data_IF_426960073330
#
_entry.id   IF_426960073330
#
_cell.length_a   1.000
_cell.length_b   1.000
_cell.length_c   1.000
_cell.angle_alpha   90.00
_cell.angle_beta   90.00
_cell.angle_gamma   90.00
#
_symmetry.space_group_name_H-M   'P 1'
#
loop_
_entity.id
_entity.type
_entity.pdbx_description
1 polymer ?
#
# COMPACT_ATOMS: atom_id res chain seq x y z
N UNK A 1 -9.70 -31.44 -5.98
CA UNK A 1 -10.23 -29.91 -5.66
C UNK A 1 -9.71 -29.01 -5.65
N UNK A 2 -9.94 -28.28 -6.51
CA UNK A 2 -9.33 -26.55 -6.65
C UNK A 2 -10.09 -25.92 -5.28
N UNK A 3 -9.15 -25.95 -4.49
CA UNK A 3 -9.61 -24.72 -3.24
C UNK A 3 -10.17 -23.41 -4.04
N UNK A 4 -11.35 -22.97 -4.11
CA UNK A 4 -11.94 -22.00 -3.95
C UNK A 4 -10.93 -21.44 -4.29
N UNK A 5 -10.77 -20.33 -4.66
CA UNK A 5 -10.01 -19.26 -4.47
C UNK A 5 -10.48 -17.48 -4.44
N UNK A 6 -10.23 -16.98 -3.38
CA UNK A 6 -11.53 -15.71 -3.48
C UNK A 6 -11.31 -15.14 -4.25
N UNK A 7 -12.16 -14.32 -4.52
CA UNK A 7 -12.37 -13.32 -6.10
C UNK A 7 -11.45 -12.07 -5.23
N UNK A 8 -10.98 -11.26 -6.53
CA UNK A 8 -9.94 -10.06 -6.80
C UNK A 8 -10.43 -9.52 -7.98
N UNK A 9 -10.88 -8.10 -7.50
CA UNK A 9 -10.79 -6.93 -8.69
C UNK A 9 -9.10 -6.35 -8.37
N UNK A 10 -8.26 -6.94 -9.86
CA UNK A 10 -6.84 -5.72 -9.59
C UNK A 10 -7.45 -4.68 -11.31
N UNK A 11 -7.04 -3.33 -10.72
CA UNK A 11 -7.43 -2.39 -11.73
C UNK A 11 -5.75 -2.06 -12.30
N UNK A 12 -5.64 -1.84 -13.37
CA UNK A 12 -4.54 -1.41 -14.44
C UNK A 12 -5.19 0.07 -14.66
N UNK A 13 -3.61 1.29 -14.40
CA UNK A 13 -4.29 2.36 -14.99
C UNK A 13 -2.66 2.79 -15.36
N UNK A 14 -2.73 4.03 -16.34
CA UNK A 14 -1.59 4.73 -16.60
C UNK A 14 -1.60 5.50 -15.47
N UNK A 15 -0.32 5.72 -15.09
CA UNK A 15 -0.24 6.84 -14.17
C UNK A 15 -0.48 8.37 -14.10
N UNK A 16 -0.70 8.93 -15.56
CA UNK A 16 -1.18 10.25 -15.57
C UNK A 16 -2.61 9.92 -16.51
N UNK A 17 -3.57 8.95 -16.26
CA UNK A 17 -4.80 9.17 -16.84
C UNK A 17 -5.48 9.40 -15.30
N UNK A 18 -5.83 10.76 -15.12
CA UNK A 18 -6.64 10.87 -14.26
C UNK A 18 -8.10 10.20 -13.84
N UNK A 19 -9.02 9.80 -14.74
CA UNK A 19 -9.84 8.59 -14.67
C UNK A 19 -9.26 7.57 -13.72
N UNK A 20 -8.42 6.76 -13.61
CA UNK A 20 -8.05 5.86 -12.66
C UNK A 20 -8.73 6.21 -11.10
N UNK A 21 -8.26 7.09 -10.86
CA UNK A 21 -8.10 7.46 -9.37
C UNK A 21 -9.57 7.64 -9.28
N UNK A 22 -11.07 8.16 -9.87
CA UNK A 22 -12.05 8.10 -9.78
C UNK A 22 -12.43 7.05 -9.61
N UNK A 23 -12.29 5.89 -11.00
CA UNK A 23 -12.40 4.52 -10.61
C UNK A 23 -11.70 3.57 -9.83
N UNK A 24 -10.45 3.97 -8.99
CA UNK A 24 -10.32 3.09 -7.77
C UNK A 24 -10.96 3.15 -6.43
N UNK A 25 -11.60 5.03 -6.27
CA UNK A 25 -12.91 5.23 -5.39
C UNK A 25 -13.91 4.39 -5.28
N UNK A 26 -14.21 4.21 -6.73
CA UNK A 26 -16.06 3.86 -7.30
C UNK A 26 -15.44 2.11 -7.00
N UNK A 27 -14.91 1.46 -7.38
CA UNK A 27 -14.61 0.07 -7.57
C UNK A 27 -14.10 -0.33 -6.23
N UNK A 28 -13.49 0.51 -5.18
CA UNK A 28 -12.61 -0.41 -4.12
C UNK A 28 -14.01 -0.36 -2.85
N UNK A 29 -15.16 0.45 -2.90
CA UNK A 29 -16.08 0.34 -2.43
C UNK A 29 -17.40 -0.28 -2.94
N UNK A 30 -17.16 -0.57 -4.05
CA UNK A 30 -18.25 -1.45 -4.88
C UNK A 30 -17.72 -3.10 -4.26
N UNK A 31 -16.17 -3.12 -4.36
CA UNK A 31 -15.33 -4.35 -3.95
C UNK A 31 -15.97 -4.93 -2.89
N UNK A 32 -15.64 -3.64 -1.68
CA UNK A 32 -16.04 -3.67 -0.40
C UNK A 32 -17.47 -4.50 -0.06
N UNK A 33 -18.28 -3.97 -0.78
CA UNK A 33 -19.81 -4.08 -0.50
C UNK A 33 -20.30 -5.47 -1.42
N UNK A 34 -19.85 -5.75 -2.12
CA UNK A 34 -19.72 -7.11 -2.79
C UNK A 34 -19.04 -8.32 -2.31
N UNK A 35 -18.30 -8.13 -0.87
CA UNK A 35 -17.18 -8.58 -0.54
C UNK A 35 -15.99 -9.52 -0.86
N UNK A 36 -15.68 -8.75 -2.18
CA UNK A 36 -14.80 -8.76 -3.28
C UNK A 36 -13.29 -8.03 -3.05
N UNK A 37 -12.07 -8.54 -2.78
CA UNK A 37 -10.86 -7.70 -2.84
C UNK A 37 -10.36 -7.14 -3.74
N UNK A 38 -10.15 -5.77 -4.01
CA UNK A 38 -9.48 -4.73 -4.42
C UNK A 38 -8.20 -4.26 -4.27
N UNK A 39 -7.03 -4.30 -5.27
CA UNK A 39 -6.24 -3.93 -5.18
C UNK A 39 -6.12 -2.58 -6.62
N UNK A 40 -4.87 -1.76 -7.06
CA UNK A 40 -4.72 -0.82 -8.10
C UNK A 40 -3.30 -1.12 -8.18
N UNK A 41 -2.97 -0.93 -9.30
CA UNK A 41 -1.51 -0.70 -10.21
C UNK A 41 -1.23 0.33 -11.06
N UNK A 42 -0.57 1.20 -10.91
CA UNK A 42 -0.36 2.21 -11.82
C UNK A 42 0.84 2.80 -12.29
N UNK A 43 0.55 2.06 -14.25
CA UNK A 43 1.69 1.63 -14.95
C UNK A 43 2.22 3.44 -15.31
N UNK A 44 3.50 3.32 -14.86
CA UNK A 44 3.93 5.23 -15.52
C UNK A 44 5.37 4.59 -16.35
N UNK A 45 5.81 5.71 -16.40
CA UNK A 45 7.48 5.45 -17.11
C UNK A 45 8.29 5.58 -16.13
N UNK A 46 9.01 4.84 -16.34
CA UNK A 46 10.43 3.66 -15.22
C UNK A 46 11.47 5.10 -16.13
N UNK A 47 11.85 6.06 -15.71
CA UNK A 47 13.08 6.68 -16.02
C UNK A 47 14.16 6.19 -15.80
N UNK A 48 13.88 5.98 -14.89
CA UNK A 48 15.47 5.71 -14.05
C UNK A 48 15.13 4.82 -12.64
N UNK A 49 15.69 3.23 -12.47
CA UNK A 49 15.64 2.65 -11.75
C UNK A 49 15.64 2.29 -9.96
N UNK A 50 16.02 3.29 -9.59
CA UNK A 50 16.46 4.26 -8.54
C UNK A 50 15.63 3.81 -7.40
N UNK A 51 16.14 3.96 -6.22
CA UNK A 51 15.44 3.37 -4.60
C UNK A 51 14.54 4.46 -4.54
N UNK A 52 14.70 5.48 -4.98
CA UNK A 52 13.57 7.02 -4.49
C UNK A 52 12.91 7.30 -5.72
N UNK A 53 12.56 5.96 -7.23
CA UNK A 53 12.52 6.71 -8.16
C UNK A 53 10.70 7.17 -8.30
N UNK A 54 10.30 8.11 -8.73
CA UNK A 54 8.99 9.12 -8.99
C UNK A 54 7.90 7.32 -8.83
N UNK A 55 7.97 6.71 -9.45
CA UNK A 55 6.94 5.52 -9.75
C UNK A 55 7.30 4.00 -9.44
N UNK A 56 8.55 4.11 -8.86
CA UNK A 56 9.37 2.64 -8.70
C UNK A 56 9.97 2.32 -9.65
N UNK A 57 10.70 1.12 -9.51
CA UNK A 57 11.44 0.54 -10.98
C UNK A 57 10.71 -0.64 -11.44
N UNK A 58 10.70 -0.91 -12.55
CA UNK A 58 10.11 -2.30 -13.34
C UNK A 58 10.69 -2.77 -13.69
N UNK A 59 12.91 -2.14 -13.55
CA UNK A 59 13.70 -2.87 -14.79
C UNK A 59 14.60 -3.85 -13.75
N UNK A 60 14.53 -2.72 -12.44
CA UNK A 60 15.94 -3.25 -11.45
C UNK A 60 15.32 -3.49 -10.33
N UNK A 61 15.39 -4.70 -9.59
CA UNK A 61 14.53 -4.94 -8.14
C UNK A 61 13.03 -4.85 -7.93
N UNK A 62 12.20 -4.22 -8.50
CA UNK A 62 11.02 -3.85 -7.95
C UNK A 62 10.05 -5.27 -8.08
N UNK A 63 10.45 -6.27 -8.53
CA UNK A 63 9.85 -7.81 -8.81
C UNK A 63 8.15 -7.61 -9.15
N UNK A 64 7.69 -6.58 -9.63
CA UNK A 64 6.41 -6.14 -10.14
C UNK A 64 5.76 -7.50 -10.82
N UNK A 65 6.33 -7.91 -11.65
CA UNK A 65 5.28 -9.21 -12.46
C UNK A 65 5.30 -9.95 -11.59
N UNK A 66 6.30 -10.73 -10.75
CA UNK A 66 6.48 -11.38 -10.02
C UNK A 66 5.04 -11.12 -8.68
N UNK A 67 5.00 -10.27 -8.69
CA UNK A 67 3.66 -9.66 -7.02
C UNK A 67 2.59 -9.83 -8.19
N UNK A 68 2.17 -9.25 -9.83
CA UNK A 68 1.23 -9.27 -9.79
C UNK A 68 1.32 -10.72 -10.70
N UNK A 69 1.77 -11.52 -10.86
CA UNK A 69 1.61 -13.38 -10.84
C UNK A 69 1.05 -14.02 -9.85
N UNK A 70 1.92 -13.47 -8.12
CA UNK A 70 1.52 -13.92 -7.57
C UNK A 70 0.03 -13.79 -6.89
N UNK A 71 -0.76 -12.72 -7.37
CA UNK A 71 -1.95 -12.40 -7.46
C UNK A 71 -2.96 -12.94 -8.09
N UNK A 72 -2.60 -13.30 -9.33
CA UNK A 72 -3.38 -14.04 -10.56
C UNK A 72 -3.46 -15.49 -9.77
N UNK A 73 -1.90 -16.26 -9.40
CA UNK A 73 -1.72 -17.22 -8.83
C UNK A 73 -2.83 -17.70 -7.57
N UNK A 74 -3.16 -16.26 -6.87
CA UNK A 74 -3.79 -16.24 -5.39
C UNK A 74 -4.94 -16.53 -5.51
N UNK A 75 -5.49 -15.96 -6.49
CA UNK A 75 -6.80 -14.68 -6.36
C UNK A 75 -8.08 -15.46 -7.63
N UNK A 76 -8.55 -15.50 -7.46
CA UNK A 76 -9.78 -15.47 -8.98
C UNK A 76 -9.82 -14.12 -9.25
N UNK A 77 -9.01 -13.41 -9.95
CA UNK A 77 -8.87 -12.02 -10.73
C UNK A 77 -9.72 -11.87 -11.61
N UNK A 78 -10.45 -10.60 -11.32
CA UNK A 78 -11.13 -10.28 -12.51
C UNK A 78 -9.87 -8.80 -12.65
N UNK A 79 -9.40 -8.34 -14.27
CA UNK A 79 -8.71 -7.31 -14.54
C UNK A 79 -9.54 -6.43 -15.08
N UNK A 80 -9.43 -5.03 -14.89
CA UNK A 80 -10.22 -3.65 -15.48
C UNK A 80 -8.68 -3.08 -15.79
N UNK A 81 -8.75 -2.86 -16.93
CA UNK A 81 -7.62 -1.55 -17.70
C UNK A 81 -8.04 -0.43 -17.90
N UNK A 82 -8.02 0.70 -17.55
CA UNK A 82 -7.82 2.12 -17.53
C UNK A 82 -6.95 2.66 -18.65
N UNK A 83 -7.98 2.94 -19.56
CA UNK A 83 -7.12 3.43 -20.79
C UNK A 83 -5.69 2.91 -21.49
N UNK A 84 -4.94 3.05 -21.85
CA UNK A 84 -4.42 2.15 -23.10
C UNK A 84 -2.60 1.67 -21.79
N UNK A 85 -2.77 0.31 -21.50
CA UNK A 85 -1.73 -0.07 -20.12
C UNK A 85 -1.05 -1.49 -20.86
N UNK A 86 -0.25 -1.70 -21.29
CA UNK A 86 0.39 -2.64 -22.25
C UNK A 86 1.23 -3.47 -20.86
N UNK A 87 1.34 -3.35 -20.14
CA UNK A 87 2.24 -3.72 -18.83
C UNK A 87 1.70 -4.92 -18.67
N UNK A 88 2.55 -6.26 -18.57
CA UNK A 88 2.09 -7.63 -18.13
C UNK A 88 1.04 -8.09 -19.08
N UNK A 89 0.66 -7.60 -20.17
CA UNK A 89 -0.52 -8.15 -20.95
C UNK A 89 -0.66 -9.55 -21.16
N UNK A 90 0.60 -10.45 -21.64
CA UNK A 90 0.66 -12.00 -21.84
C UNK A 90 0.27 -12.85 -20.16
N UNK A 91 0.65 -12.47 -19.30
CA UNK A 91 0.80 -12.63 -17.86
C UNK A 91 -1.11 -12.40 -17.43
N UNK A 92 -1.46 -11.17 -17.75
CA UNK A 92 -2.85 -10.96 -17.24
C UNK A 92 -3.83 -11.98 -18.30
N UNK A 93 -3.58 -11.94 -19.59
CA UNK A 93 -4.41 -13.09 -20.35
C UNK A 93 -4.15 -13.93 -20.14
N UNK A 94 -3.40 -14.94 -19.70
CA UNK A 94 -2.95 -16.09 -19.48
C UNK A 94 -3.62 -16.48 -18.21
N UNK A 95 -3.51 -15.77 -17.19
CA UNK A 95 -4.09 -15.90 -15.53
C UNK A 95 -5.42 -15.06 -15.22
N UNK A 96 -5.80 -14.34 -15.53
CA UNK A 96 -6.82 -13.34 -15.29
C UNK A 96 -8.49 -14.45 -15.57
N UNK A 97 -9.30 -14.02 -14.45
CA UNK A 97 -10.20 -14.95 -14.90
C UNK A 97 -11.02 -13.85 -16.29
N UNK A 98 -10.83 -13.24 -15.62
CA UNK A 98 -11.56 -11.39 -16.65
C UNK A 98 -10.75 -10.81 -17.29
N UNK A 99 -10.69 -10.00 -18.29
CA UNK A 99 -10.58 -8.83 -18.46
C UNK A 99 -11.39 -7.92 -18.70
N UNK A 100 -11.46 -6.50 -18.46
CA UNK A 100 -12.51 -5.57 -18.49
C UNK A 100 -11.29 -4.13 -19.46
N UNK A 101 -11.08 -4.24 -20.68
CA UNK A 101 -11.06 -3.23 -21.28
C UNK A 101 -11.95 -1.73 -20.89
N UNK A 102 -11.65 -0.51 -20.57
CA UNK A 102 -12.27 0.14 -20.35
C UNK A 102 -11.32 1.57 -20.96
N UNK A 103 -11.66 2.17 -21.95
CA UNK A 103 -10.79 3.54 -22.61
C UNK A 103 -10.99 4.66 -21.82
N UNK A 104 -12.64 5.12 -22.16
CA UNK A 104 -13.06 6.25 -21.46
C UNK A 104 -14.36 6.00 -20.96
N UNK A 105 -15.19 5.15 -21.04
CA UNK A 105 -16.94 5.29 -20.57
C UNK A 105 -16.55 4.36 -19.07
N UNK A 106 -16.32 5.40 -17.74
CA UNK A 106 -16.52 5.23 -16.55
C UNK A 106 -17.66 4.95 -16.12
N UNK A 107 -18.38 5.38 -16.57
CA UNK A 107 -20.44 5.12 -16.23
C UNK A 107 -20.53 3.87 -16.41
N UNK A 108 -20.23 3.24 -18.07
CA UNK A 108 -20.50 1.92 -18.14
C UNK A 108 -19.19 0.62 -17.80
N UNK A 109 -18.02 1.35 -17.21
CA UNK A 109 -17.58 0.40 -16.39
C UNK A 109 -17.99 0.42 -15.02
N UNK A 110 -18.63 0.98 -14.46
CA UNK A 110 -19.07 1.22 -12.78
C UNK A 110 -20.91 -0.01 -13.29
N UNK A 111 -21.10 0.86 -14.51
CA UNK A 111 -22.98 -0.29 -14.38
C UNK A 111 -22.14 -2.07 -14.34
N UNK A 112 -21.38 -2.31 -15.19
CA UNK A 112 -20.65 -3.64 -15.86
C UNK A 112 -20.66 -4.48 -14.42
N UNK A 113 -19.60 -3.58 -13.54
CA UNK A 113 -18.88 -3.77 -11.95
C UNK A 113 -19.86 -3.99 -11.44
N UNK A 114 -21.23 -3.35 -11.13
CA UNK A 114 -22.73 -2.74 -10.46
C UNK A 114 -22.89 -4.56 -10.63
N UNK A 115 -23.47 -4.81 -11.81
CA UNK A 115 -23.86 -5.97 -12.06
C UNK A 115 -23.16 -7.86 -12.13
N UNK A 116 -21.35 -7.17 -12.23
CA UNK A 116 -20.78 -8.21 -11.93
C UNK A 116 -20.27 -8.79 -10.16
N UNK A 117 -20.33 -7.64 -9.26
CA UNK A 117 -20.61 -7.68 -7.89
C UNK A 117 -21.46 -7.75 -7.27
N UNK A 118 -22.91 -7.71 -7.84
CA UNK A 118 -24.13 -7.65 -7.66
C UNK A 118 -24.31 -6.02 -6.34
N UNK A 119 -23.42 -5.24 -6.84
CA UNK A 119 -23.79 -4.22 -5.33
C UNK A 119 -24.96 -3.72 -7.02
N UNK A 120 -25.59 -3.05 -5.91
CA UNK A 120 -26.94 -2.13 -6.46
C UNK A 120 -26.80 -0.78 -7.50
N UNK A 121 -27.38 -0.62 -8.35
CA UNK A 121 -27.22 1.20 -8.65
C UNK A 121 -27.04 1.81 -7.76
N UNK A 122 -25.69 3.16 -8.22
CA UNK A 122 -25.37 4.37 -7.34
C UNK A 122 -27.11 5.21 -7.41
N UNK A 123 -27.26 5.37 -6.16
CA UNK A 123 -28.39 6.50 -6.21
C UNK A 123 -27.88 7.94 -6.19
N UNK A 124 -26.77 8.30 -6.10
CA UNK A 124 -25.67 9.48 -6.31
C UNK A 124 -24.83 8.88 -6.71
N UNK A 125 -24.21 10.57 -7.60
CA UNK A 125 -22.37 10.27 -8.05
C UNK A 125 -21.94 11.45 -7.39
N UNK A 126 -20.83 11.32 -7.21
CA UNK A 126 -19.96 12.71 -6.79
C UNK A 126 -18.96 12.88 -8.02
N UNK A 127 -19.26 14.54 -8.47
CA UNK A 127 -18.70 14.71 -9.39
C UNK A 127 -17.81 15.94 -8.96
N UNK A 128 -16.26 15.43 -9.82
CA UNK A 128 -14.93 16.36 -9.16
C UNK A 128 -14.48 17.31 -10.12
N UNK A 129 -14.67 18.78 -9.99
CA UNK A 129 -13.68 19.27 -10.89
C UNK A 129 -11.85 18.92 -10.62
N UNK A 130 -11.86 19.07 -11.88
CA UNK A 130 -10.14 18.92 -12.25
C UNK A 130 -9.02 19.08 -11.58
N UNK A 131 -9.56 20.74 -11.29
CA UNK A 131 -8.46 21.63 -9.84
C UNK A 131 -8.68 20.54 -9.02
N UNK A 132 -9.54 19.87 -8.47
CA UNK A 132 -9.54 18.89 -7.14
C UNK A 132 -8.22 17.33 -7.20
N UNK A 133 -8.16 17.26 -8.67
CA UNK A 133 -7.10 15.93 -8.95
C UNK A 133 -6.30 16.18 -8.15
N UNK A 134 -5.29 17.23 -8.41
CA UNK A 134 -3.90 17.46 -6.91
C UNK A 134 -3.83 16.68 -5.91
N UNK A 135 -5.45 16.46 -4.92
CA UNK A 135 -5.79 16.28 -3.87
C UNK A 135 -6.32 14.87 -3.71
N UNK A 136 -6.73 14.39 -5.22
CA UNK A 136 -7.91 13.20 -5.22
C UNK A 136 -7.76 12.08 -4.26
N UNK A 137 -6.71 11.71 -3.99
CA UNK A 137 -6.78 10.58 -2.99
C UNK A 137 -7.44 10.86 -1.75
N UNK A 138 -6.78 11.57 -1.26
CA UNK A 138 -7.45 12.48 0.13
C UNK A 138 -9.17 12.47 0.00
N UNK A 139 -9.79 12.84 -1.37
CA UNK A 139 -11.26 12.85 -1.37
C UNK A 139 -11.62 11.60 -1.52
N UNK A 140 -11.50 10.26 -1.62
CA UNK A 140 -11.97 9.30 -1.52
C UNK A 140 -13.02 9.16 -0.40
N UNK A 141 -13.03 9.69 0.30
CA UNK A 141 -14.24 9.66 1.78
C UNK A 141 -15.16 10.00 1.52
N UNK A 142 -15.70 11.30 0.44
CA UNK A 142 -16.86 11.47 -0.02
C UNK A 142 -17.57 10.73 -1.36
N UNK A 143 -16.49 9.51 -2.08
CA UNK A 143 -17.23 8.58 -2.53
C UNK A 143 -17.50 7.25 -2.08
N UNK A 144 -16.78 6.92 -1.27
CA UNK A 144 -16.60 5.56 -0.21
C UNK A 144 -17.63 5.48 0.71
N UNK A 145 -17.79 6.63 1.09
CA UNK A 145 -18.73 6.71 2.56
C UNK A 145 -19.85 7.34 2.26
N UNK A 146 -20.43 7.20 1.29
CA UNK A 146 -21.65 7.72 -0.09
C UNK A 146 -22.01 6.54 -0.79
N UNK A 147 -21.32 6.10 -1.28
CA UNK A 147 -21.25 4.67 -1.83
C UNK A 147 -21.67 5.44 -3.28
N UNK A 148 -21.19 6.39 -4.11
CA UNK A 148 -21.45 7.21 -4.51
C UNK A 148 -20.13 6.69 -6.28
N UNK A 149 -20.73 6.69 -7.21
CA UNK A 149 -20.09 6.86 -8.20
C UNK A 149 -19.17 7.98 -8.69
N UNK A 150 -17.71 7.97 -8.12
CA UNK A 150 -16.96 9.31 -8.97
C UNK A 150 -16.75 9.34 -10.39
N UNK A 151 -17.16 10.72 -11.04
CA UNK A 151 -17.19 11.12 -12.20
C UNK A 151 -16.79 12.64 -12.60
N UNK A 152 -15.69 13.06 -13.23
CA UNK A 152 -15.29 14.81 -13.87
C UNK A 152 -16.75 14.89 -13.28
N UNK A 153 -16.44 16.56 -13.12
CA UNK A 153 -17.61 17.59 -13.07
C UNK A 153 -17.71 17.55 -14.61
N UNK A 154 -16.96 17.67 -15.21
CA UNK A 154 -17.25 18.20 -17.10
C UNK A 154 -17.64 16.84 -16.93
N UNK A 155 -18.46 16.28 -17.70
CA UNK A 155 -19.37 15.12 -18.42
C UNK A 155 -20.13 15.53 -19.36
N UNK A 156 -19.86 14.52 -20.96
CA UNK A 156 -20.83 15.54 -22.14
C UNK A 156 -22.75 15.06 -21.79
N UNK A 157 -22.93 15.17 -22.70
CA UNK A 157 -24.52 15.03 -22.80
C UNK A 157 -25.22 14.10 -22.32
N UNK A 158 -24.69 12.80 -23.38
CA UNK A 158 -25.11 11.33 -23.20
C UNK A 158 -25.14 10.58 -22.18
N UNK A 159 -23.53 11.09 -21.37
CA UNK A 159 -23.40 10.80 -19.68
C UNK A 159 -24.53 11.49 -19.04
N UNK A 160 -24.54 12.48 -19.17
CA UNK A 160 -25.83 12.81 -18.50
C UNK A 160 -27.08 12.28 -18.27
N UNK A 161 -27.72 12.02 -19.54
CA UNK A 161 -28.29 11.49 -20.35
C UNK A 161 -28.38 9.85 -19.34
N UNK A 162 -27.69 8.90 -19.69
CA UNK A 162 -27.28 7.49 -19.08
C UNK A 162 -27.51 7.96 -17.51
N UNK A 163 -27.11 8.97 -16.66
CA UNK A 163 -27.09 8.98 -15.64
C UNK A 163 -28.61 9.05 -14.90
N UNK A 164 -29.19 10.11 -15.64
CA UNK A 164 -30.75 10.22 -14.94
C UNK A 164 -31.64 9.25 -15.60
N UNK A 165 -31.57 8.07 -16.88
CA UNK A 165 -32.16 6.97 -16.74
C UNK A 165 -31.92 6.01 -16.09
N UNK A 166 -30.55 5.86 -15.54
CA UNK A 166 -30.15 4.87 -14.04
C UNK A 166 -30.86 5.28 -13.33
N UNK A 167 -31.38 6.39 -13.05
CA UNK A 167 -32.26 6.94 -11.99
C UNK A 167 -31.44 7.47 -10.40
N UNK A 168 -30.35 8.20 -11.23
CA UNK A 168 -29.15 9.01 -10.42
C UNK A 168 -30.45 9.93 -10.20
N UNK A 169 -30.40 10.49 -8.69
CA UNK A 169 -31.30 11.51 -8.32
C UNK A 169 -30.36 12.88 -7.87
N UNK A 170 -29.58 12.77 -7.48
CA UNK A 170 -28.32 13.54 -6.69
C UNK A 170 -26.50 13.72 -7.12
N UNK A 171 -26.28 14.81 -7.27
CA UNK A 171 -25.23 15.30 -7.90
C UNK A 171 -24.52 15.71 -6.36
N UNK A 172 -23.35 14.82 -6.07
CA UNK A 172 -22.88 15.57 -5.14
C UNK A 172 -21.21 16.32 -5.64
N UNK A 173 -20.91 17.94 -5.66
CA UNK A 173 -20.13 18.71 -6.10
C UNK A 173 -18.74 18.41 -4.73
N UNK A 174 -17.47 18.01 -5.65
CA UNK A 174 -16.37 18.26 -5.49
C UNK A 174 -15.60 19.14 -6.02
N UNK A 175 -15.73 20.62 -6.16
CA UNK A 175 -15.83 21.45 -6.83
C UNK A 175 -14.83 22.85 -6.55
N UNK A 176 -14.18 23.49 -7.06
CA UNK A 176 -14.04 24.92 -6.42
C UNK A 176 -15.10 25.71 -6.33
N UNK A 177 -15.23 27.06 -5.43
CA UNK A 177 -15.72 28.01 -5.43
C UNK A 177 -16.34 28.56 -6.87
N UNK A 178 -17.35 28.40 -6.78
CA UNK A 178 -17.87 29.46 -8.23
C UNK A 178 -17.59 28.07 -9.10
N UNK A 179 -17.36 27.44 -9.24
CA UNK A 179 -17.51 26.03 -10.47
C UNK A 179 -18.84 25.96 -11.28
N UNK A 180 -19.11 25.88 -12.69
CA UNK A 180 -20.08 25.83 -13.53
C UNK A 180 -20.83 24.69 -13.51
N UNK A 181 -21.71 24.18 -12.60
CA UNK A 181 -22.90 23.32 -12.56
C UNK A 181 -23.79 23.35 -13.31
N UNK A 182 -24.03 23.98 -13.84
CA UNK A 182 -25.22 24.76 -15.04
C UNK A 182 -26.03 23.54 -15.70
N UNK A 183 -24.77 22.37 -16.40
CA UNK A 183 -25.16 21.04 -17.37
C UNK A 183 -26.04 20.39 -16.40
N UNK A 184 -25.50 20.47 -15.32
CA UNK A 184 -26.40 19.17 -14.16
C UNK A 184 -27.78 19.67 -13.80
N UNK A 185 -27.54 20.96 -13.62
CA UNK A 185 -29.14 21.76 -13.05
C UNK A 185 -29.85 21.20 -14.35
N UNK A 186 -29.36 21.71 -15.59
CA UNK A 186 -30.05 21.86 -16.87
C UNK A 186 -30.49 20.04 -17.35
N UNK A 187 -29.59 19.41 -16.54
CA UNK A 187 -30.41 18.03 -17.28
C UNK A 187 -31.28 17.61 -15.81
N UNK A 188 -31.68 17.94 -14.67
CA UNK A 188 -32.42 18.14 -14.13
C UNK A 188 -32.11 17.57 -12.68
N UNK A 189 -30.78 17.26 -12.18
CA UNK A 189 -30.19 16.56 -10.90
C UNK A 189 -30.51 17.64 -10.05
N UNK A 190 -30.51 16.89 -8.75
CA UNK A 190 -30.03 18.04 -7.45
C UNK A 190 -28.85 17.66 -6.96
N UNK A 191 -28.53 19.21 -7.42
CA UNK A 191 -26.82 19.59 -7.05
C UNK A 191 -26.71 19.76 -5.92
N UNK A 192 -25.71 19.02 -4.68
CA UNK A 192 -25.51 19.24 -3.59
C UNK A 192 -23.87 19.50 -3.70
N UNK A 193 -23.43 20.48 -2.93
CA UNK A 193 -22.03 20.71 -1.91
C UNK A 193 -21.61 19.43 -1.59
N UNK A 194 -20.59 18.52 -1.66
CA UNK A 194 -20.16 17.64 -1.00
C UNK A 194 -18.68 18.76 -0.55
N UNK A 195 -17.73 19.17 -0.85
CA UNK A 195 -16.42 19.84 -0.44
C UNK A 195 -15.99 20.81 -1.29
N UNK A 196 -16.27 22.28 -0.89
CA UNK A 196 -16.11 23.33 -1.81
C UNK A 196 -14.41 23.71 -1.49
N UNK A 197 -13.74 24.17 -2.11
CA UNK A 197 -12.66 24.44 -2.21
C UNK A 197 -12.01 25.70 -2.27
N UNK A 198 -11.39 26.87 -1.66
CA UNK A 198 -10.64 27.64 -2.63
C UNK A 198 -9.58 28.00 -2.87
N UNK A 199 -8.83 26.85 -2.41
CA UNK A 199 -7.73 26.48 -2.78
C UNK A 199 -6.88 25.48 -3.64
N UNK A 200 -6.45 25.21 -4.76
CA UNK A 200 -5.73 23.96 -5.34
C UNK A 200 -4.51 22.92 -4.38
N UNK A 201 -4.30 24.05 -2.97
CA UNK A 201 -3.02 22.93 -2.53
C UNK A 201 -3.61 21.89 -1.55
N UNK A 202 -2.85 20.77 -1.78
CA UNK A 202 -3.30 19.49 -1.56
C UNK A 202 -3.56 19.11 -0.31
N UNK A 203 -1.90 19.44 0.58
CA UNK A 203 -1.78 19.90 2.34
C UNK A 203 -2.98 20.58 3.15
N UNK A 204 -3.81 21.29 2.34
CA UNK A 204 -4.80 22.09 3.30
C UNK A 204 -6.35 21.12 3.17
N UNK A 205 -6.66 20.80 1.51
CA UNK A 205 -7.49 19.57 1.33
C UNK A 205 -7.42 18.70 2.08
N UNK A 206 -6.71 17.72 1.84
CA UNK A 206 -6.33 16.76 2.81
C UNK A 206 -6.55 17.02 4.20
N UNK A 207 -6.28 17.68 4.93
CA UNK A 207 -6.72 18.40 6.46
C UNK A 207 -7.82 18.71 6.34
N UNK A 208 -8.59 19.06 5.37
CA UNK A 208 -10.00 19.45 5.55
C UNK A 208 -10.63 18.44 5.97
N UNK A 209 -10.69 17.41 4.99
CA UNK A 209 -10.87 16.02 4.49
C UNK A 209 -11.30 14.93 5.76
N UNK A 210 -9.49 14.76 6.54
CA UNK A 210 -8.92 14.70 7.39
C UNK A 210 -9.94 15.02 8.78
N UNK A 211 -10.08 16.36 8.79
CA UNK A 211 -10.56 16.45 10.27
C UNK A 211 -12.36 16.26 10.12
N UNK A 212 -12.87 16.42 8.63
CA UNK A 212 -14.36 16.57 8.61
C UNK A 212 -14.92 14.79 8.66
N UNK A 213 -13.68 13.32 8.67
CA UNK A 213 -14.09 12.19 8.18
C UNK A 213 -13.49 11.36 9.11
N UNK A 214 -12.99 11.99 10.50
CA UNK A 214 -12.20 11.99 11.55
C UNK A 214 -12.94 10.37 11.99
N UNK A 215 -14.21 10.84 12.41
CA UNK A 215 -14.80 9.70 13.13
C UNK A 215 -15.08 8.38 12.23
N UNK A 216 -14.82 8.23 11.05
CA UNK A 216 -15.17 7.24 10.78
C UNK A 216 -13.75 6.77 10.03
N UNK A 217 -12.98 7.36 10.37
CA UNK A 217 -11.01 7.26 10.13
C UNK A 217 -10.72 5.80 11.38
N UNK A 218 -10.14 5.09 11.18
CA UNK A 218 -9.29 3.95 11.80
C UNK A 218 -8.09 4.52 12.39
N UNK A 219 -7.52 5.23 11.47
CA UNK A 219 -5.79 6.06 11.32
C UNK A 219 -5.72 6.88 10.13
N UNK A 220 -4.56 7.84 10.54
CA UNK A 220 -4.18 8.59 9.26
C UNK A 220 -2.78 8.69 9.03
N UNK A 221 -2.56 8.86 8.07
CA UNK A 221 -1.06 8.41 7.28
C UNK A 221 -0.50 9.91 6.46
N UNK A 222 1.04 9.79 6.22
CA UNK A 222 1.36 11.29 6.04
C UNK A 222 2.04 10.87 4.35
N UNK A 223 1.65 11.46 3.35
CA UNK A 223 1.82 11.20 2.17
C UNK A 223 2.53 12.10 1.39
N UNK A 224 3.00 12.06 0.03
CA UNK A 224 2.86 12.57 -0.79
C UNK A 224 1.92 12.70 -1.50
N UNK A 225 1.20 13.52 -2.17
CA UNK A 225 -0.36 13.04 -3.18
C UNK A 225 -0.16 11.96 -4.04
N UNK A 226 1.02 12.12 -4.62
CA UNK A 226 1.79 10.58 -5.57
C UNK A 226 1.21 9.36 -4.86
N UNK A 227 1.86 9.18 -3.82
CA UNK A 227 1.92 8.24 -3.06
C UNK A 227 0.88 7.77 -2.29
N UNK A 228 0.12 8.76 -2.63
CA UNK A 228 -1.22 8.27 -1.69
C UNK A 228 -2.54 7.96 -2.70
N UNK A 229 -2.21 8.06 -3.70
CA UNK A 229 -3.01 7.29 -5.18
C UNK A 229 -2.79 5.69 -5.21
N UNK A 230 -1.22 5.38 -5.19
CA UNK A 230 -0.76 4.36 -5.49
C UNK A 230 -1.41 3.66 -3.97
N UNK A 231 -1.40 3.73 -2.96
CA UNK A 231 -1.67 3.43 -1.98
C UNK A 231 -3.19 3.70 -1.17
N UNK A 232 -4.45 4.28 -2.51
CA UNK A 232 -5.52 4.33 -2.28
C UNK A 232 -6.49 3.00 -1.65
N UNK A 233 -5.92 1.93 -2.38
CA UNK A 233 -6.67 0.55 -2.48
C UNK A 233 -6.61 0.22 -0.48
N UNK A 234 -5.52 0.41 -0.14
CA UNK A 234 -5.21 0.09 1.13
C UNK A 234 -5.90 0.90 2.07
N UNK A 235 -5.54 2.88 1.64
CA UNK A 235 -6.64 3.55 2.07
C UNK A 235 -8.11 3.39 2.60
N UNK A 236 -8.45 2.56 1.88
CA UNK A 236 -9.91 2.60 1.61
C UNK A 236 -9.97 1.38 2.73
N UNK A 237 -9.39 -0.09 2.04
CA UNK A 237 -9.43 -1.47 2.54
C UNK A 237 -9.26 -1.34 4.35
N UNK A 238 -8.91 0.01 4.85
CA UNK A 238 -7.87 -0.20 6.12
C UNK A 238 -9.30 0.93 6.76
N UNK A 239 -9.50 2.13 6.11
CA UNK A 239 -10.43 3.07 6.54
C UNK A 239 -9.48 4.51 6.62
N UNK A 240 -8.10 4.43 6.34
CA UNK A 240 -7.14 5.46 6.64
C UNK A 240 -7.16 6.60 5.56
N UNK A 241 -6.48 7.42 6.57
CA UNK A 241 -7.25 9.03 5.41
C UNK A 241 -6.14 9.79 5.50
N UNK A 242 -5.29 10.02 4.09
CA UNK A 242 -3.98 10.48 4.24
C UNK A 242 -4.00 12.00 4.31
N UNK A 243 -2.74 12.37 5.30
CA UNK A 243 -2.59 13.86 5.45
C UNK A 243 -1.05 13.97 3.81
N UNK A 244 -1.70 15.12 3.57
CA UNK A 244 -0.34 15.84 2.40
C UNK A 244 0.92 16.90 2.93
N UNK A 245 1.58 16.54 2.60
CA UNK A 245 2.83 17.00 2.71
C UNK A 245 3.79 17.24 1.14
N UNK A 246 4.42 18.70 0.98
CA UNK A 246 5.10 18.91 -0.08
C UNK A 246 6.89 18.74 -0.21
N UNK A 247 7.36 19.29 1.41
CA UNK A 247 8.12 19.46 1.68
C UNK A 247 8.79 19.45 3.59
N UNK A 248 9.70 19.33 4.10
CA UNK A 248 10.18 19.07 5.33
C UNK A 248 9.23 20.00 6.33
N UNK A 249 9.25 21.17 6.12
CA UNK A 249 8.61 22.11 7.18
C UNK A 249 7.29 21.69 7.24
N UNK A 250 6.55 21.64 6.02
CA UNK A 250 4.97 21.45 5.79
C UNK A 250 4.80 19.99 6.45
N UNK A 251 5.81 18.70 6.53
CA UNK A 251 5.76 17.51 6.96
C UNK A 251 5.61 17.66 8.79
N UNK A 252 6.37 18.20 9.33
CA UNK A 252 6.44 18.28 10.12
C UNK A 252 5.06 19.12 10.82
N UNK A 253 4.64 20.51 10.05
CA UNK A 253 3.28 20.70 10.69
C UNK A 253 2.50 19.66 10.38
N UNK A 254 2.05 18.91 9.40
CA UNK A 254 1.51 17.48 8.84
C UNK A 254 1.23 16.96 10.33
N UNK A 255 2.37 16.49 10.42
CA UNK A 255 2.46 15.20 11.50
C UNK A 255 1.85 15.65 12.89
N UNK A 256 2.37 16.83 13.13
CA UNK A 256 1.11 17.39 14.28
C UNK A 256 -0.67 17.44 14.25
N UNK A 257 -0.67 18.18 12.99
CA UNK A 257 -2.39 17.74 12.97
C UNK A 257 -2.29 15.80 13.20
N UNK A 258 -1.76 14.96 12.40
CA UNK A 258 -1.77 13.90 12.44
C UNK A 258 -1.88 13.06 13.33
N UNK A 259 -0.90 13.36 14.70
CA UNK A 259 -0.78 13.28 15.87
C UNK A 259 -1.80 13.66 16.64
N UNK A 260 -2.41 14.56 16.41
CA UNK A 260 -3.81 15.21 17.23
C UNK A 260 -4.82 14.35 16.47
N UNK A 261 -5.13 14.24 15.69
CA UNK A 261 -6.03 13.33 14.52
C UNK A 261 -6.61 11.75 15.08
N UNK A 262 -5.07 10.95 15.78
CA UNK A 262 -5.22 9.63 15.91
C UNK A 262 -5.27 9.52 17.42
N UNK A 263 -5.48 10.38 17.81
CA UNK A 263 -5.78 10.78 19.65
C UNK A 263 -7.26 9.48 19.95
N UNK A 264 -6.89 8.62 20.54
CA UNK A 264 -7.70 7.47 20.55
C UNK A 264 -7.61 6.87 19.71
N UNK A 265 -6.94 6.52 18.83
CA UNK A 265 -7.15 5.31 17.60
C UNK A 265 -6.90 4.21 17.67
N UNK A 266 -5.81 4.27 18.38
CA UNK A 266 -4.89 3.05 19.13
C UNK A 266 -3.63 2.99 17.69
N UNK A 267 -3.30 3.33 16.81
CA UNK A 267 -2.96 3.74 15.76
C UNK A 267 -1.54 3.17 16.37
N UNK A 268 -1.14 2.31 15.51
CA UNK A 268 0.51 2.04 15.73
C UNK A 268 1.72 1.77 14.56
N UNK A 269 1.37 2.12 13.80
CA UNK A 269 1.93 2.57 12.39
C UNK A 269 0.98 3.65 11.31
N UNK A 270 2.21 4.26 11.35
CA UNK A 270 1.88 6.01 10.26
C UNK A 270 2.79 5.11 9.31
N UNK A 271 2.09 5.20 7.63
CA UNK A 271 2.83 5.07 6.54
C UNK A 271 3.13 6.41 5.61
N UNK A 272 4.36 6.38 5.64
CA UNK A 272 4.55 7.54 4.79
C UNK A 272 5.82 7.67 3.33
N UNK A 273 6.53 8.70 2.95
CA UNK A 273 7.28 9.05 1.83
C UNK A 273 7.96 9.41 3.34
N UNK A 274 9.45 9.16 2.90
CA UNK A 274 10.82 9.54 4.11
C UNK A 274 10.84 11.13 3.87
N UNK A 275 10.98 12.01 4.93
CA UNK A 275 11.32 13.07 5.38
C UNK A 275 12.26 13.65 6.25
N UNK A 276 13.28 12.86 6.31
CA UNK A 276 14.23 12.96 7.23
C UNK A 276 13.82 12.69 8.70
N UNK A 277 15.03 12.33 9.45
CA UNK A 277 14.49 11.84 10.66
C UNK A 277 14.28 12.08 12.43
N UNK A 278 15.00 13.63 11.87
CA UNK A 278 14.10 14.38 13.30
C UNK A 278 12.69 14.76 13.28
N UNK A 279 12.13 14.78 12.41
CA UNK A 279 10.62 15.05 12.53
C UNK A 279 9.64 13.48 13.08
N UNK A 280 10.40 12.34 13.00
CA UNK A 280 9.65 11.15 13.43
C UNK A 280 10.16 10.99 15.04
N UNK A 281 10.54 12.19 15.57
CA UNK A 281 10.71 11.82 17.34
C UNK A 281 9.28 12.05 18.01
N UNK A 282 8.32 12.80 17.52
CA UNK A 282 7.56 13.24 18.59
C UNK A 282 6.46 11.58 17.94
N UNK A 283 6.78 10.46 16.59
CA UNK A 283 5.87 9.59 16.76
C UNK A 283 6.41 8.37 17.95
N UNK A 284 7.88 8.24 17.98
CA UNK A 284 7.93 7.36 18.80
C UNK A 284 7.78 7.73 20.73
N UNK A 285 7.62 8.70 21.15
CA UNK A 285 6.90 9.76 22.32
C UNK A 285 5.49 8.76 22.35
N UNK A 286 4.78 9.06 21.20
CA UNK A 286 3.41 7.93 21.20
C UNK A 286 3.50 6.37 20.52
N UNK A 287 3.90 5.42 21.23
CA UNK A 287 3.93 4.49 20.54
C UNK A 287 3.69 3.80 19.15
N UNK A 288 4.37 4.68 18.27
CA UNK A 288 3.99 4.71 16.98
C UNK A 288 5.41 4.61 16.43
N UNK A 289 5.09 3.72 15.28
CA UNK A 289 6.45 3.38 14.42
C UNK A 289 5.76 3.92 12.92
N UNK A 290 7.28 4.57 12.24
CA UNK A 290 6.48 5.10 11.27
C UNK A 290 7.26 3.78 9.83
N UNK A 291 6.25 3.80 9.11
CA UNK A 291 6.77 3.13 7.49
C UNK A 291 6.97 3.69 6.40
N UNK A 292 8.37 3.82 5.94
CA UNK A 292 8.29 4.64 4.60
C UNK A 292 7.67 3.61 3.53
N UNK A 293 7.03 4.06 2.81
CA UNK A 293 6.10 3.45 1.28
C UNK A 293 6.76 4.58 0.40
N UNK A 294 7.40 3.92 -0.84
CA UNK A 294 6.98 4.38 -1.87
C UNK A 294 5.95 4.33 -3.16
N UNK A 295 5.99 5.13 -4.00
CA UNK A 295 4.92 4.76 -5.34
C UNK A 295 5.58 3.36 -6.29
N UNK A 296 4.09 2.30 -6.08
CA UNK A 296 4.50 1.22 -6.11
C UNK A 296 5.29 0.18 -5.44
N UNK A 297 5.90 0.69 -3.99
CA UNK A 297 6.51 0.24 -2.69
C UNK A 297 5.73 0.38 -1.79
N UNK A 298 4.62 -1.06 -1.28
CA UNK A 298 4.54 -1.66 -2.28
C UNK A 298 3.37 -2.03 -3.34
N UNK A 299 4.36 -2.90 -4.23
CA UNK A 299 3.48 -3.30 -5.71
C UNK A 299 1.65 -3.62 -5.45
N UNK A 300 1.36 -4.65 -4.88
CA UNK A 300 -0.06 -4.76 -3.95
C UNK A 300 0.22 -4.68 -2.66
N UNK A 301 -0.84 -4.26 -1.99
CA UNK A 301 -1.43 -4.18 -0.80
C UNK A 301 -2.35 -5.66 -0.33
N UNK A 302 -3.22 -5.97 -1.11
CA UNK A 302 -4.21 -6.97 -0.63
C UNK A 302 -3.32 -8.53 -0.30
N UNK A 303 -2.53 -8.66 -0.41
CA UNK A 303 -1.62 -9.49 0.23
C UNK A 303 -1.62 -9.18 1.98
N UNK A 304 -2.06 -8.02 1.90
CA UNK A 304 -1.66 -7.80 3.84
C UNK A 304 -2.99 -8.64 4.53
N UNK A 305 -4.04 -9.10 4.17
CA UNK A 305 -5.30 -9.98 4.70
C UNK A 305 -4.87 -11.59 4.67
N UNK A 306 -4.33 -12.07 3.83
CA UNK A 306 -3.54 -13.09 3.77
C UNK A 306 -2.16 -13.44 3.20
N UNK A 307 -2.01 -13.31 5.10
CA UNK A 307 -0.36 -13.77 5.16
C UNK A 307 -0.05 -15.01 4.93
N UNK A 308 0.83 -15.28 4.04
CA UNK A 308 1.71 -16.89 3.64
C UNK A 308 2.46 -17.68 5.12
N UNK A 309 1.87 -18.88 4.82
CA UNK A 309 2.68 -20.02 5.96
C UNK A 309 3.76 -19.78 4.88
N UNK A 310 4.93 -19.79 5.48
CA UNK A 310 6.52 -20.14 5.38
C UNK A 310 6.70 -21.17 5.56
N UNK A 311 7.86 -22.17 4.70
CA UNK A 311 8.04 -22.92 4.85
C UNK A 311 8.93 -23.53 5.84
N UNK A 312 8.75 -24.92 6.34
CA UNK A 312 8.88 -25.30 8.00
C UNK A 312 10.17 -26.64 8.26
N UNK A 313 11.53 -26.17 7.55
CA UNK A 313 12.49 -27.11 7.63
C UNK A 313 12.70 -27.36 9.06
N UNK A 314 13.25 -28.73 9.13
CA UNK A 314 13.94 -29.51 10.16
C UNK A 314 14.75 -28.40 11.26
N UNK A 315 15.79 -27.66 10.16
CA UNK A 315 16.96 -27.09 11.47
C UNK A 315 16.28 -25.11 10.62
N UNK A 316 16.43 -24.44 11.82
CA UNK A 316 15.99 -23.21 11.59
C UNK A 316 17.99 -22.40 11.19
N UNK A 317 17.83 -21.25 11.01
CA UNK A 317 18.91 -20.56 10.63
C UNK A 317 19.89 -20.73 12.68
N UNK A 318 19.40 -20.54 13.39
CA UNK A 318 19.99 -20.47 14.55
C UNK A 318 20.41 -21.93 15.14
N UNK A 319 19.46 -22.94 14.15
CA UNK A 319 20.59 -24.37 14.36
C UNK A 319 21.73 -24.84 13.33
N UNK A 320 22.04 -23.70 12.42
CA UNK A 320 22.96 -23.67 11.56
C UNK A 320 24.29 -22.52 11.93
N UNK A 321 24.09 -21.78 12.59
CA UNK A 321 25.13 -21.44 13.88
C UNK A 321 26.20 -22.11 14.02
N UNK A 322 27.48 -21.76 13.91
CA UNK A 322 28.58 -21.80 14.45
C UNK A 322 28.38 -22.67 16.04
N UNK A 323 29.16 -23.79 16.62
CA UNK A 323 29.01 -23.97 18.03
C UNK A 323 30.14 -23.01 18.60
N UNK A 324 30.18 -23.28 20.28
CA UNK A 324 31.29 -22.32 20.74
C UNK A 324 32.55 -23.32 20.60
N UNK A 325 32.78 -24.71 20.56
CA UNK A 325 33.50 -25.33 20.65
C UNK A 325 34.36 -24.66 19.26
N UNK A 326 33.92 -24.43 17.97
CA UNK A 326 34.19 -24.36 16.62
C UNK A 326 34.38 -22.55 16.74
N UNK A 327 34.07 -21.78 17.63
CA UNK A 327 34.49 -20.68 17.42
C UNK A 327 35.58 -20.53 18.15
N UNK A 328 36.23 -21.04 19.07
CA UNK A 328 37.15 -21.01 19.83
C UNK A 328 38.02 -21.84 19.03
N UNK A 329 38.45 -22.78 18.19
CA UNK A 329 38.78 -23.23 17.28
C UNK A 329 39.35 -22.27 16.26
N UNK A 330 38.56 -21.46 16.08
CA UNK A 330 38.76 -20.38 15.04
C UNK A 330 39.25 -19.67 15.30
N UNK A 331 38.92 -18.72 16.83
CA UNK A 331 40.09 -18.14 17.73
C UNK A 331 41.30 -18.06 17.61
N UNK A 332 41.67 -19.84 18.10
CA UNK A 332 42.54 -19.97 18.29
C UNK A 332 43.83 -20.22 16.76
N UNK A 333 43.09 -20.35 15.99
CA UNK A 333 43.48 -19.95 14.78
C UNK A 333 44.16 -18.59 14.04
N UNK A 334 43.51 -17.33 15.08
CA UNK A 334 43.66 -16.40 14.96
C UNK A 334 42.65 -15.67 13.56
N UNK A 335 41.24 -16.30 13.30
CA UNK A 335 40.32 -15.88 12.55
C UNK A 335 39.64 -14.28 12.55
N UNK A 336 39.15 -13.67 12.62
CA UNK A 336 38.52 -12.48 12.77
C UNK A 336 37.48 -12.65 11.89
N UNK A 337 36.32 -12.90 12.58
CA UNK A 337 35.02 -13.50 12.32
C UNK A 337 34.50 -11.90 12.06
N UNK A 338 33.39 -11.83 10.95
CA UNK A 338 32.94 -10.26 10.63
C UNK A 338 31.42 -10.76 9.67
N UNK A 339 30.45 -10.20 9.93
CA UNK A 339 29.48 -10.26 9.38
C UNK A 339 28.57 -9.03 8.97
N UNK A 340 27.38 -8.71 8.06
CA UNK A 340 27.03 -7.56 7.26
C UNK A 340 25.76 -7.35 8.34
N UNK A 341 25.71 -6.03 8.96
CA UNK A 341 23.70 -5.75 9.30
C UNK A 341 23.19 -5.31 8.78
N UNK A 342 22.19 -5.43 7.62
CA UNK A 342 21.44 -4.77 6.41
C UNK A 342 20.25 -3.79 7.10
N UNK A 343 20.67 -2.57 6.96
CA UNK A 343 19.37 -1.74 7.07
C UNK A 343 18.07 -2.03 6.48
N UNK A 344 17.69 -3.00 6.41
CA UNK A 344 16.46 -3.48 5.64
C UNK A 344 15.17 -2.85 6.23
N UNK A 345 14.78 -2.13 7.24
CA UNK A 345 13.66 -1.87 7.76
C UNK A 345 12.08 -1.08 6.69
N UNK A 346 12.84 -0.83 5.75
CA UNK A 346 11.51 -0.25 5.20
C UNK A 346 10.62 -1.22 3.86
N UNK A 347 10.10 -0.95 3.75
CA UNK A 347 9.10 -1.45 2.32
C UNK A 347 9.84 -1.21 1.22
N UNK A 348 10.41 0.29 0.49
CA UNK A 348 11.12 0.27 -0.36
C UNK A 348 12.43 -0.81 -0.66
N UNK A 349 13.22 -1.06 0.47
CA UNK A 349 14.23 -1.73 0.52
C UNK A 349 14.56 -2.90 0.40
N UNK A 350 12.78 -3.41 -0.21
CA UNK A 350 12.41 -4.82 -0.67
C UNK A 350 12.85 -5.04 -2.01
N UNK A 351 12.56 -4.15 -2.97
CA UNK A 351 13.73 -4.11 -4.33
C UNK A 351 15.44 -4.56 -4.23
N UNK A 352 15.63 -4.18 -3.07
CA UNK A 352 17.35 -4.81 -2.52
C UNK A 352 17.61 -6.09 -2.39
N UNK A 353 16.52 -6.45 -1.44
CA UNK A 353 16.78 -7.99 -0.50
C UNK A 353 17.36 -8.92 -1.28
N UNK A 354 16.54 -8.96 -2.65
CA UNK A 354 16.91 -10.69 -3.58
C UNK A 354 18.48 -10.26 -3.27
N UNK A 355 18.22 -9.10 -4.30
CA UNK A 355 20.28 -9.02 -4.76
C UNK A 355 21.35 -9.19 -3.19
N UNK A 356 20.68 -8.73 -2.25
CA UNK A 356 21.54 -9.36 -1.10
C UNK A 356 21.38 -10.57 -0.67
N UNK A 357 20.04 -11.50 -0.65
CA UNK A 357 20.30 -12.73 -0.64
C UNK A 357 20.72 -13.53 -1.99
N UNK A 358 20.97 -13.27 -3.14
CA UNK A 358 21.93 -13.81 -3.98
C UNK A 358 23.72 -13.62 -3.45
N UNK A 359 23.31 -12.51 -3.33
CA UNK A 359 25.09 -12.37 -2.59
C UNK A 359 25.66 -12.88 -1.46
N UNK A 360 24.47 -12.81 -0.45
CA UNK A 360 25.01 -13.79 0.64
C UNK A 360 24.95 -15.65 0.17
N UNK A 361 24.21 -16.04 -0.29
CA UNK A 361 24.42 -17.44 -1.65
C UNK A 361 25.64 -17.48 -2.19
N UNK A 362 26.14 -16.70 -3.04
CA UNK A 362 27.27 -16.84 -4.06
C UNK A 362 28.63 -16.78 -3.30
N UNK A 363 28.21 -15.57 -2.01
CA UNK A 363 29.88 -15.48 -1.13
C UNK A 363 29.56 -16.30 0.38
N UNK A 364 28.77 -17.31 0.28
CA UNK A 364 28.71 -17.70 1.65
C UNK A 364 28.94 -17.20 3.12
N UNK A 365 28.82 -15.43 2.76
CA UNK A 365 29.05 -14.72 3.86
C UNK A 365 27.56 -14.71 4.64
N UNK A 366 27.62 -14.48 5.75
CA UNK A 366 26.59 -14.39 6.79
C UNK A 366 26.11 -13.04 7.01
N UNK A 367 24.71 -13.03 6.96
CA UNK A 367 24.45 -11.32 7.10
C UNK A 367 23.23 -11.71 8.65
N UNK A 368 22.74 -10.23 8.84
CA UNK A 368 21.60 -10.01 9.46
C UNK A 368 20.90 -9.18 8.72
N UNK A 369 19.65 -9.31 8.04
CA UNK A 369 18.48 -8.17 7.88
C UNK A 369 17.51 -7.77 9.03
N UNK A 370 17.11 -7.00 8.85
CA UNK A 370 16.21 -6.12 9.69
C UNK A 370 15.09 -6.58 8.80
N UNK A 371 14.07 -7.11 9.70
CA UNK A 371 12.58 -7.39 9.42
C UNK A 371 11.55 -6.42 10.07
N UNK A 372 10.57 -6.38 9.68
CA UNK A 372 9.49 -5.84 10.09
C UNK A 372 8.11 -6.61 9.72
N UNK A 373 6.75 -6.91 10.64
CA UNK A 373 5.90 -7.30 10.63
C UNK A 373 5.37 -7.74 9.48
N UNK A 374 5.51 -5.97 8.84
CA UNK A 374 4.80 -5.89 7.20
C UNK A 374 5.40 -6.29 6.29
N UNK A 375 6.49 -6.72 6.08
CA UNK A 375 7.34 -7.76 4.98
C UNK A 375 6.91 -8.50 4.79
N UNK A 376 6.48 -9.36 6.09
CA UNK A 376 5.85 -10.85 6.00
C UNK A 376 4.74 -10.94 5.35
N UNK A 377 4.07 -9.79 5.50
CA UNK A 377 2.73 -9.95 5.00
C UNK A 377 2.46 -9.45 3.66
N UNK A 378 3.33 -8.23 3.20
CA UNK A 378 3.00 -7.22 1.98
C UNK A 378 4.26 -8.25 0.66
N UNK A 379 5.69 -8.93 1.53
CA UNK A 379 6.47 -9.27 0.30
C UNK A 379 7.38 -10.79 1.13
N UNK A 380 5.89 -11.54 1.60
CA UNK A 380 6.32 -12.71 2.06
C UNK A 380 7.31 -13.44 1.12
N UNK A 381 7.18 -13.74 -0.20
CA UNK A 381 8.21 -14.42 -1.40
C UNK A 381 9.89 -13.71 -0.79
N UNK A 382 9.74 -12.69 -0.48
CA UNK A 382 10.88 -12.28 0.06
C UNK A 382 12.04 -12.59 0.80
N UNK A 383 10.89 -13.30 1.99
CA UNK A 383 11.52 -14.06 3.47
C UNK A 383 11.45 -15.45 3.05
N UNK A 384 10.45 -15.65 2.44
CA UNK A 384 10.96 -17.29 2.18
C UNK A 384 11.60 -17.87 1.90
N UNK A 385 12.63 -17.09 1.11
CA UNK A 385 14.16 -17.88 0.87
C UNK A 385 15.07 -17.95 1.89
N UNK A 386 14.50 -17.15 3.07
CA UNK A 386 15.48 -17.06 4.46
C UNK A 386 15.03 -18.29 4.93
N UNK A 387 13.91 -19.56 5.01
CA UNK A 387 13.25 -20.41 4.97
C UNK A 387 13.80 -21.56 4.15
N UNK A 388 14.15 -21.64 3.36
CA UNK A 388 14.94 -22.50 2.32
C UNK A 388 16.07 -22.76 2.04
N UNK A 389 16.74 -24.31 2.77
CA UNK A 389 18.04 -24.50 2.42
C UNK A 389 18.84 -24.61 1.32
N UNK A 390 19.76 -23.92 1.32
CA UNK A 390 21.04 -23.39 0.32
C UNK A 390 20.93 -24.55 -0.55
N UNK A 391 21.25 -25.71 -0.21
CA UNK A 391 20.93 -27.11 -1.44
C UNK A 391 19.93 -26.91 -2.04
N UNK A 392 18.43 -26.34 -1.88
CA UNK A 392 17.46 -26.27 -2.84
C UNK A 392 17.22 -24.87 -3.30
N UNK A 393 18.32 -24.11 -3.42
CA UNK A 393 18.59 -22.60 -3.87
C UNK A 393 17.93 -21.79 -2.84
N UNK A 394 18.02 -21.96 -1.27
CA UNK A 394 17.58 -20.66 -0.60
C UNK A 394 18.50 -20.27 0.44
N UNK A 395 18.77 -19.93 1.28
CA UNK A 395 19.42 -18.60 2.48
C UNK A 395 19.79 -19.01 3.47
N UNK A 396 18.87 -20.14 3.68
CA UNK A 396 18.57 -20.60 5.28
C UNK A 396 20.19 -20.71 5.69
N UNK A 397 20.83 -20.18 7.45
CA UNK A 397 21.60 -20.32 7.87
C UNK A 397 22.70 -19.18 7.32
N UNK A 398 22.58 -18.76 6.48
CA UNK A 398 23.34 -17.65 5.78
C UNK A 398 22.57 -16.44 5.77
N UNK A 399 21.54 -15.92 5.78
CA UNK A 399 20.97 -14.92 6.39
C UNK A 399 19.61 -14.87 8.09
N UNK A 400 20.19 -14.14 8.87
CA UNK A 400 19.75 -13.81 10.19
C UNK A 400 18.61 -13.19 9.95
N UNK A 401 17.38 -12.99 10.16
CA UNK A 401 16.20 -11.97 10.04
C UNK A 401 16.56 -11.58 11.62
N UNK A 402 16.42 -9.91 11.79
CA UNK A 402 16.78 -9.57 13.37
C UNK A 402 15.80 -8.30 13.49
N UNK A 403 14.80 -8.41 14.24
CA UNK A 403 13.94 -7.26 14.19
C UNK A 403 14.23 -5.69 13.99
N UNK A 404 13.94 -4.99 12.57
CA UNK A 404 14.48 -3.55 12.66
C UNK A 404 13.32 -2.63 13.72
N UNK A 405 14.39 -2.04 14.50
CA UNK A 405 13.67 -1.22 15.70
C UNK A 405 12.70 -2.28 16.25
N UNK A 406 11.55 -1.60 16.69
CA UNK A 406 10.24 -2.39 17.05
C UNK A 406 9.28 -3.47 16.20
N UNK A 407 10.22 -3.66 15.05
CA UNK A 407 9.42 -4.63 13.98
C UNK A 407 8.54 -3.97 13.27
N UNK A 408 8.10 -3.19 13.40
CA UNK A 408 6.84 -2.17 13.02
C UNK A 408 6.86 -0.96 12.13
N UNK A 409 8.57 -0.51 11.97
CA UNK A 409 9.16 0.07 10.77
C UNK A 409 10.09 0.90 11.86
N UNK A 410 10.41 2.22 11.08
CA UNK A 410 10.98 3.31 12.05
C UNK A 410 10.99 3.67 13.27
N UNK A 411 11.57 3.95 14.01
CA UNK A 411 11.20 4.12 15.17
C UNK A 411 12.46 4.92 16.06
N UNK A 412 12.59 6.07 16.36
CA UNK A 412 13.30 7.21 17.50
C UNK A 412 13.46 6.54 19.01
N UNK A 413 13.77 5.32 19.50
CA UNK A 413 13.57 4.56 20.44
C UNK A 413 13.98 5.46 21.54
N UNK A 414 15.54 5.96 21.62
CA UNK A 414 16.17 6.82 22.78
C UNK A 414 14.74 7.97 23.02
N UNK A 415 13.80 8.20 21.87
CA UNK A 415 12.57 8.73 22.38
C UNK A 415 11.19 8.34 23.37
N UNK A 416 11.18 7.11 22.78
CA UNK A 416 9.73 6.79 23.31
C UNK A 416 9.74 6.10 24.60
N UNK A 417 9.29 5.18 25.39
CA UNK A 417 9.28 4.80 26.29
C UNK A 417 9.57 2.99 26.22
N UNK A 418 10.48 2.65 26.77
CA UNK A 418 11.01 1.74 27.36
C UNK A 418 9.95 0.60 27.00
N UNK A 419 8.96 0.57 28.26
CA UNK A 419 8.26 -0.43 28.13
C UNK A 419 6.96 -0.62 27.18
N UNK A 420 6.80 0.05 26.41
CA UNK A 420 5.92 0.35 25.40
C UNK A 420 6.35 -0.34 24.13
N UNK A 421 7.78 0.25 23.91
CA UNK A 421 8.77 0.03 22.76
C UNK A 421 8.86 -1.74 22.88
N UNK A 422 9.27 -2.33 24.38
CA UNK A 422 9.72 -3.61 24.74
C UNK A 422 7.99 -4.36 24.13
N UNK A 423 6.85 -4.18 24.58
CA UNK A 423 6.10 -4.51 24.21
C UNK A 423 5.06 -4.48 23.06
N UNK A 424 5.84 -3.57 21.71
CA UNK A 424 5.89 -3.70 20.52
C UNK A 424 6.14 -4.59 19.78
N UNK A 425 7.72 -4.38 20.27
CA UNK A 425 8.88 -5.62 19.67
C UNK A 425 8.49 -7.24 19.74
N UNK A 426 7.85 -7.30 21.21
CA UNK A 426 7.09 -8.49 21.65
C UNK A 426 6.19 -8.91 20.74
N UNK A 427 5.27 -7.87 20.57
CA UNK A 427 3.89 -8.35 19.69
C UNK A 427 4.21 -8.45 18.03
N UNK A 428 5.26 -7.73 17.57
CA UNK A 428 5.95 -7.70 16.05
C UNK A 428 6.56 -9.42 16.19
N UNK A 429 7.53 -10.12 17.31
CA UNK A 429 7.87 -10.93 16.92
C UNK A 429 6.97 -12.13 17.13
N UNK A 430 5.79 -11.80 18.08
CA UNK A 430 5.04 -12.82 17.71
C UNK A 430 4.09 -13.00 16.75
N UNK A 431 3.72 -11.85 15.62
CA UNK A 431 3.01 -12.01 14.52
C UNK A 431 3.99 -12.67 13.86
N UNK A 432 5.55 -12.39 13.63
CA UNK A 432 6.01 -12.88 12.56
C UNK A 432 6.21 -14.39 13.06
N UNK A 433 6.18 -15.04 14.46
CA UNK A 433 6.22 -16.25 15.05
C UNK A 433 4.84 -17.23 14.22
N UNK A 434 3.59 -16.50 13.69
CA UNK A 434 2.38 -17.00 13.51
C UNK A 434 2.70 -17.60 12.32
N UNK A 435 3.41 -16.58 11.09
CA UNK A 435 3.51 -17.01 10.11
C UNK A 435 4.54 -17.86 9.52
N UNK A 436 5.80 -17.29 10.28
CA UNK A 436 7.26 -18.39 9.92
C UNK A 436 8.08 -19.32 11.17
N UNK A 437 6.93 -19.66 11.81
CA UNK A 437 6.82 -20.09 13.33
C UNK A 437 8.22 -20.05 14.13
N UNK A 438 8.01 -20.24 15.41
CA UNK A 438 8.76 -19.99 16.37
C UNK A 438 10.10 -20.11 16.50
N UNK A 439 10.18 -20.84 15.82
CA UNK A 439 11.60 -21.21 15.03
C UNK A 439 12.70 -20.37 14.35
N UNK A 440 11.94 -19.80 13.72
CA UNK A 440 12.11 -18.33 12.42
C UNK A 440 11.98 -17.42 12.66
N UNK A 441 11.25 -17.18 14.33
CA UNK A 441 11.00 -15.69 14.72
C UNK A 441 12.64 -15.14 15.33
N UNK A 442 12.61 -14.03 15.01
CA UNK A 442 13.81 -13.36 15.00
C UNK A 442 13.76 -13.32 16.46
N UNK A 443 15.20 -13.28 17.18
CA UNK A 443 15.79 -13.52 18.21
C UNK A 443 16.49 -11.90 18.94
N UNK A 444 17.12 -11.30 17.63
CA UNK A 444 17.80 -10.13 17.77
C UNK A 444 16.87 -8.82 17.01
N UNK A 445 17.38 -7.63 18.04
CA UNK A 445 16.80 -6.34 17.61
C UNK A 445 18.36 -5.73 16.56
N UNK A 446 18.00 -4.66 15.77
CA UNK A 446 18.86 -4.29 15.18
C UNK A 446 18.36 -2.75 14.82
#
# INVERSE_FOLDING_TARGET
MRRLRRPLVLMLGRADDPKKDLAAMTLGWMCEEGGVEFDAYYASEHGEGGLFAPHGSTVIGGHHIERIARALATFNTTVIRIGEVRIFDSLIRSGAEEVIDCQDDLIGLYERMGKVLGTGRARCVVAFDEEAYPAIAALYPECVYRRAWAVPLEINTDELKRLREMGVETVWTVARRGADVSNWIAAGFKVETAFEFDTTDPAQMSLEIARRWRDKASAFDLHKPDVARYLMPFSIRESRLPLFFRNDSESARMRDHLLRLSEGKGQRVVYGQWFGDPPLIPFARRPMAYEVVEPCRPVLTVFSRFPSRLPQPERSCFDLEPSDDQLKAWASEGKILATWVLHSGELPHDDALLGFLDWAAMTKVKIGSGVHWQRYYVSPDLVELMHVPVEEGGVLGLVEPVLHSTGWGIMWESAGDADKIAAMMKEARERIARVAGERFAPRGVY
#
